data_IF_929654158113
#
_entry.id   IF_929654158113
#
_cell.length_a   1.000
_cell.length_b   1.000
_cell.length_c   1.000
_cell.angle_alpha   90.00
_cell.angle_beta   90.00
_cell.angle_gamma   90.00
#
_symmetry.space_group_name_H-M   'P 1'
#
loop_
_entity.id
_entity.type
_entity.pdbx_description
1 polymer ?
#
# COMPACT_ATOMS: atom_id res chain seq x y z
N UNK A 1 35.00 2.52 -33.04
CA UNK A 1 33.89 2.59 -32.94
C UNK A 1 34.16 1.04 -31.87
N UNK A 2 35.04 1.06 -30.89
CA UNK A 2 35.34 -0.23 -30.08
C UNK A 2 34.66 -0.42 -28.63
N UNK A 3 34.44 0.97 -28.23
CA UNK A 3 33.96 1.51 -26.53
C UNK A 3 32.85 0.79 -26.22
N UNK A 4 32.73 -0.45 -26.20
CA UNK A 4 31.38 -1.53 -25.25
C UNK A 4 31.76 -1.34 -24.10
N UNK A 5 30.43 -1.42 -23.69
CA UNK A 5 30.10 -1.26 -22.44
C UNK A 5 29.39 -2.30 -21.73
N UNK A 6 29.50 -2.81 -20.57
CA UNK A 6 29.84 -4.34 -19.77
C UNK A 6 28.05 -5.29 -20.31
N UNK A 7 26.97 -4.11 -19.90
CA UNK A 7 25.89 -4.90 -20.61
C UNK A 7 26.15 -5.30 -22.09
N UNK A 8 26.92 -5.14 -22.50
CA UNK A 8 26.77 -5.20 -24.15
C UNK A 8 27.17 -6.44 -24.52
N UNK A 9 27.79 -7.25 -23.12
CA UNK A 9 28.75 -8.55 -23.65
C UNK A 9 28.62 -9.59 -22.63
N UNK A 10 28.04 -8.94 -21.54
CA UNK A 10 27.66 -9.75 -19.89
C UNK A 10 27.12 -9.08 -19.16
N UNK A 11 25.74 -9.95 -18.77
CA UNK A 11 25.12 -9.41 -17.33
C UNK A 11 25.12 -10.99 -16.65
N UNK A 12 25.37 -10.57 -15.05
CA UNK A 12 24.65 -11.95 -14.26
C UNK A 12 23.05 -11.36 -14.13
N UNK A 13 22.34 -12.24 -15.12
CA UNK A 13 20.96 -12.05 -15.32
C UNK A 13 20.16 -12.60 -14.15
N UNK A 14 20.89 -14.54 -14.09
CA UNK A 14 20.10 -15.04 -12.84
C UNK A 14 19.86 -14.53 -11.28
N UNK A 15 21.68 -13.92 -11.62
CA UNK A 15 21.82 -13.15 -9.90
C UNK A 15 20.67 -12.01 -9.60
N UNK A 16 20.71 -11.22 -10.68
CA UNK A 16 20.07 -10.26 -10.02
C UNK A 16 18.71 -10.35 -10.37
N UNK A 17 18.53 -11.05 -10.84
CA UNK A 17 16.82 -11.73 -10.80
C UNK A 17 16.76 -12.36 -9.29
N UNK A 18 17.32 -13.19 -9.02
CA UNK A 18 17.39 -13.74 -7.82
C UNK A 18 17.28 -12.64 -6.82
N UNK A 19 17.94 -11.77 -6.82
CA UNK A 19 18.13 -10.48 -5.68
C UNK A 19 16.67 -9.91 -6.00
N UNK A 20 16.73 -9.17 -7.47
CA UNK A 20 14.92 -8.55 -7.95
C UNK A 20 13.67 -9.32 -7.21
N UNK A 21 13.91 -10.42 -7.58
CA UNK A 21 12.70 -11.42 -6.41
C UNK A 21 12.73 -11.46 -5.24
N UNK A 22 13.75 -11.45 -4.25
CA UNK A 22 14.17 -11.89 -2.49
C UNK A 22 13.63 -10.14 -2.30
N UNK A 23 13.68 -9.07 -2.71
CA UNK A 23 13.34 -7.20 -2.43
C UNK A 23 11.83 -7.34 -2.46
N UNK A 24 11.35 -8.19 -3.19
CA UNK A 24 9.74 -7.55 -3.27
C UNK A 24 9.52 -7.99 -1.64
N UNK A 25 9.68 -9.16 -0.98
CA UNK A 25 9.12 -9.57 0.27
C UNK A 25 9.99 -8.79 1.16
N UNK A 26 10.50 -7.40 1.14
CA UNK A 26 11.83 -6.45 2.14
C UNK A 26 10.60 -5.60 2.62
N UNK A 27 10.34 -5.66 3.68
CA UNK A 27 9.35 -4.83 4.03
C UNK A 27 9.72 -3.40 5.11
N UNK A 28 11.05 -3.76 5.19
CA UNK A 28 11.73 -2.71 6.12
C UNK A 28 12.85 -2.34 5.96
N UNK A 29 13.00 -0.81 5.49
CA UNK A 29 13.58 0.03 5.04
C UNK A 29 13.54 0.52 3.58
N UNK A 30 12.62 -0.05 2.93
CA UNK A 30 12.59 -0.65 1.32
C UNK A 30 11.64 0.80 0.92
N UNK A 31 11.93 1.44 0.13
CA UNK A 31 11.15 2.97 -0.42
C UNK A 31 9.74 2.71 -1.05
N UNK A 32 9.63 1.58 -1.26
CA UNK A 32 8.29 0.87 -1.77
C UNK A 32 7.31 0.85 -0.38
N UNK A 33 7.49 0.69 0.80
CA UNK A 33 7.39 0.78 2.00
C UNK A 33 6.69 2.59 2.44
N UNK A 34 7.59 3.51 1.88
CA UNK A 34 7.16 5.19 1.88
C UNK A 34 6.10 5.22 1.22
N UNK A 35 6.35 5.46 -0.10
CA UNK A 35 4.94 5.36 -1.20
C UNK A 35 4.94 4.52 -2.16
N UNK A 36 3.39 3.37 -1.86
CA UNK A 36 3.41 2.50 -2.70
C UNK A 36 3.30 2.97 -4.06
N UNK A 37 3.87 2.48 -5.33
CA UNK A 37 4.29 2.72 -6.62
C UNK A 37 3.72 1.00 -7.25
N UNK A 38 2.82 0.95 -8.31
CA UNK A 38 2.01 -0.51 -8.80
C UNK A 38 3.45 -0.51 -10.12
N UNK A 39 4.25 0.19 -10.10
CA UNK A 39 4.79 -0.47 -11.37
C UNK A 39 6.09 -0.18 -11.30
N UNK A 40 6.46 0.02 -9.76
CA UNK A 40 8.12 0.00 -9.81
C UNK A 40 9.57 -0.99 -9.75
N UNK A 41 10.06 -0.61 -10.74
CA UNK A 41 11.17 -1.44 -10.71
C UNK A 41 12.30 -2.15 -9.27
N UNK A 42 12.64 -3.28 -9.90
CA UNK A 42 13.59 -3.60 -8.43
C UNK A 42 14.55 -2.66 -8.50
N UNK A 43 15.13 -2.81 -7.21
CA UNK A 43 16.15 -1.22 -7.10
C UNK A 43 17.72 -2.40 -7.30
N UNK A 44 17.67 -3.82 -6.96
CA UNK A 44 18.29 -4.57 -7.40
C UNK A 44 19.22 -4.74 -8.89
N UNK A 45 18.42 -4.81 -9.85
CA UNK A 45 17.99 -4.77 -10.91
C UNK A 45 18.21 -3.22 -11.55
N UNK A 46 18.11 -1.94 -11.01
CA UNK A 46 18.14 -0.70 -11.28
C UNK A 46 19.68 -0.35 -11.17
N UNK A 47 20.29 -1.06 -10.01
CA UNK A 47 21.60 -0.61 -9.47
C UNK A 47 22.47 -1.09 -10.67
N UNK A 48 22.10 -2.66 -10.57
CA UNK A 48 22.93 -3.45 -11.17
C UNK A 48 23.28 -3.26 -13.20
N UNK A 49 21.85 -2.35 -13.89
CA UNK A 49 22.08 -2.75 -15.06
C UNK A 49 22.63 -0.81 -15.14
N UNK A 50 22.21 -0.27 -13.90
CA UNK A 50 23.44 1.55 -14.39
C UNK A 50 24.42 0.97 -14.11
N UNK A 51 24.89 0.68 -13.24
CA UNK A 51 26.21 0.24 -12.85
C UNK A 51 26.83 -0.55 -14.14
N UNK A 52 26.48 -1.19 -14.41
CA UNK A 52 26.92 -2.51 -15.78
C UNK A 52 26.98 -1.54 -17.13
N UNK A 53 26.24 -0.72 -17.48
CA UNK A 53 25.87 -0.14 -18.62
C UNK A 53 27.10 1.49 -18.42
N UNK A 54 27.26 1.45 -17.83
CA UNK A 54 28.26 2.85 -17.43
C UNK A 54 29.69 2.38 -17.54
N UNK A 55 30.06 1.18 -17.22
CA UNK A 55 31.57 0.77 -17.27
C UNK A 55 31.63 0.07 -18.16
N UNK A 56 33.38 -0.29 -19.20
CA UNK A 56 33.90 -0.89 -19.75
C UNK A 56 33.43 -2.10 -20.06
N UNK A 57 33.66 -2.67 -21.27
CA UNK A 57 33.68 -4.42 -21.27
C UNK A 57 34.97 -4.60 -20.61
N UNK A 58 34.79 -6.17 -20.16
CA UNK A 58 36.11 -6.40 -19.65
C UNK A 58 37.21 -6.91 -20.85
N UNK A 59 38.62 -6.48 -20.73
CA UNK A 59 39.93 -7.41 -21.71
C UNK A 59 40.02 -8.10 -21.62
N UNK A 60 40.11 -9.10 -20.77
CA UNK A 60 40.08 -10.40 -20.48
C UNK A 60 39.51 -11.13 -19.42
N UNK A 61 39.42 -12.52 -19.61
CA UNK A 61 38.38 -13.37 -18.61
C UNK A 61 38.50 -12.79 -16.97
N UNK A 62 39.56 -12.62 -16.48
CA UNK A 62 39.91 -12.30 -15.22
C UNK A 62 38.97 -11.12 -15.13
N UNK A 63 39.41 -9.70 -15.39
CA UNK A 63 38.66 -8.62 -15.55
C UNK A 63 36.75 -8.94 -15.62
N UNK A 64 37.01 -9.94 -16.71
CA UNK A 64 35.44 -10.36 -16.71
C UNK A 64 34.34 -10.80 -15.27
N UNK A 65 35.49 -11.90 -14.56
CA UNK A 65 35.07 -12.46 -13.38
C UNK A 65 34.66 -11.53 -12.23
N UNK A 66 35.67 -10.91 -12.19
CA UNK A 66 36.02 -9.45 -11.00
C UNK A 66 34.78 -8.38 -11.09
N UNK A 67 34.17 -7.65 -12.45
CA UNK A 67 33.08 -7.26 -12.84
C UNK A 67 32.22 -7.73 -12.79
N UNK A 68 31.69 -9.07 -12.80
CA UNK A 68 30.48 -10.03 -12.69
C UNK A 68 30.43 -10.10 -11.53
N UNK A 69 31.36 -10.47 -10.87
CA UNK A 69 31.38 -10.71 -9.41
C UNK A 69 30.67 -9.99 -8.30
N UNK A 70 31.67 -8.90 -8.69
CA UNK A 70 31.02 -6.89 -8.23
C UNK A 70 30.13 -6.73 -8.67
N UNK A 71 29.25 -6.70 -9.31
CA UNK A 71 27.45 -6.51 -10.24
C UNK A 71 27.04 -7.57 -8.91
N UNK A 72 27.00 -8.96 -8.71
CA UNK A 72 26.61 -9.56 -8.21
C UNK A 72 26.29 -8.77 -6.69
N UNK A 73 27.79 -8.55 -6.45
CA UNK A 73 27.33 -8.12 -5.29
C UNK A 73 26.54 -6.94 -4.45
N UNK A 74 26.94 -5.72 -5.63
CA UNK A 74 26.13 -4.50 -5.96
C UNK A 74 24.73 -5.01 -5.62
N UNK A 75 23.95 -5.43 -6.36
CA UNK A 75 23.00 -6.27 -6.46
C UNK A 75 22.00 -6.19 -5.37
N UNK A 76 22.83 -6.57 -4.17
CA UNK A 76 22.39 -7.52 -3.20
C UNK A 76 21.72 -6.50 -2.35
N UNK A 77 20.39 -6.34 -1.66
CA UNK A 77 19.55 -5.71 -0.90
C UNK A 77 20.60 -4.97 0.00
N UNK A 78 21.44 -5.70 0.79
CA UNK A 78 22.30 -5.92 2.63
C UNK A 78 23.02 -4.67 1.68
N UNK A 79 23.75 -4.83 1.14
CA UNK A 79 24.85 -3.95 0.40
C UNK A 79 24.13 -2.70 -0.04
N UNK A 80 23.24 -2.27 -0.47
CA UNK A 80 22.08 -0.95 -0.92
C UNK A 80 23.08 0.08 -0.58
N UNK A 81 23.44 0.12 0.90
CA UNK A 81 24.18 1.18 1.67
C UNK A 81 25.40 1.42 2.18
N UNK A 82 26.35 -0.18 1.43
CA UNK A 82 27.68 -0.39 1.66
C UNK A 82 28.64 1.14 1.50
N UNK A 83 29.07 1.61 1.97
CA UNK A 83 29.67 2.83 1.89
C UNK A 83 31.39 2.82 0.79
N UNK A 84 31.68 1.22 1.01
CA UNK A 84 32.74 1.24 0.02
C UNK A 84 32.46 0.15 -1.25
N UNK A 85 31.67 -0.25 -1.50
CA UNK A 85 30.98 -1.08 -2.58
C UNK A 85 30.75 0.20 -3.46
N UNK A 86 29.70 1.23 -2.85
CA UNK A 86 29.34 2.50 -3.27
C UNK A 86 30.40 3.17 -3.63
N UNK A 87 30.85 3.81 -3.35
CA UNK A 87 32.49 4.64 -3.55
C UNK A 87 33.36 3.97 -4.62
N UNK A 88 33.31 2.63 -4.69
CA UNK A 88 34.09 2.00 -5.72
C UNK A 88 33.10 2.24 -6.95
N UNK A 89 32.04 1.82 -6.61
CA UNK A 89 31.06 2.03 -8.07
C UNK A 89 30.95 3.43 -8.94
N UNK A 90 31.13 4.35 -7.96
CA UNK A 90 31.15 5.66 -8.35
C UNK A 90 32.42 6.23 -8.87
N UNK A 91 33.75 5.80 -8.50
CA UNK A 91 34.88 5.49 -9.17
C UNK A 91 35.11 5.25 -10.76
N UNK A 92 34.91 3.84 -10.61
CA UNK A 92 34.40 2.80 -11.52
C UNK A 92 33.72 3.57 -12.96
N UNK A 93 32.69 4.41 -12.72
CA UNK A 93 32.05 4.69 -13.24
C UNK A 93 32.46 6.58 -13.75
N UNK A 94 33.27 6.56 -12.84
CA UNK A 94 33.53 8.32 -13.02
C UNK A 94 34.83 8.01 -13.98
N UNK A 95 35.90 6.95 -13.38
CA UNK A 95 36.71 7.02 -14.58
C UNK A 95 36.77 6.73 -15.86
N UNK A 96 35.43 6.04 -16.11
CA UNK A 96 34.91 5.32 -17.27
C UNK A 96 34.33 6.37 -18.31
N UNK A 97 34.39 7.35 -18.02
CA UNK A 97 33.31 8.45 -18.38
C UNK A 97 34.55 9.98 -18.41
N UNK A 98 35.81 9.62 -18.38
CA UNK A 98 36.75 10.90 -18.37
C UNK A 98 36.56 12.09 -17.51
N UNK A 99 36.58 11.18 -16.27
CA UNK A 99 36.62 11.66 -14.93
C UNK A 99 35.25 13.29 -14.20
N UNK A 100 33.85 12.35 -15.79
CA UNK A 100 32.45 13.65 -15.26
C UNK A 100 31.32 12.38 -14.79
N UNK A 101 30.55 13.14 -13.90
CA UNK A 101 29.28 12.24 -13.73
C UNK A 101 29.00 11.88 -14.69
N UNK A 102 28.35 10.75 -15.52
CA UNK A 102 26.77 10.78 -16.85
C UNK A 102 26.08 10.99 -16.35
N UNK A 103 25.39 11.96 -17.30
CA UNK A 103 24.09 11.97 -17.27
C UNK A 103 23.03 11.15 -17.68
N UNK A 104 21.90 10.73 -17.26
CA UNK A 104 21.08 9.91 -16.92
C UNK A 104 19.72 10.48 -16.93
N UNK A 105 19.05 10.21 -17.86
CA UNK A 105 17.49 10.59 -18.35
C UNK A 105 16.85 9.56 -18.48
N UNK A 106 15.98 9.41 -17.01
CA UNK A 106 14.77 8.28 -17.09
C UNK A 106 13.31 8.98 -17.60
N UNK A 107 12.94 8.98 -18.52
CA UNK A 107 11.89 9.65 -19.20
C UNK A 107 10.46 9.07 -18.41
N UNK A 108 10.30 8.07 -17.68
CA UNK A 108 9.39 6.98 -17.68
C UNK A 108 9.41 6.44 -16.46
N UNK A 109 10.09 7.57 -15.11
CA UNK A 109 10.65 7.01 -14.07
C UNK A 109 9.85 6.23 -12.93
N UNK A 110 8.69 6.45 -13.08
CA UNK A 110 7.08 6.34 -12.30
C UNK A 110 7.58 6.37 -10.45
N UNK A 111 7.73 5.08 -10.19
CA UNK A 111 8.39 4.99 -8.69
C UNK A 111 9.65 5.76 -8.78
N UNK A 112 10.64 6.05 -9.33
CA UNK A 112 12.19 5.93 -9.43
C UNK A 112 12.99 5.29 -8.98
N UNK A 113 13.07 3.81 -8.77
CA UNK A 113 14.06 2.93 -9.14
C UNK A 113 15.34 3.34 -9.95
N UNK A 114 15.14 3.48 -10.98
CA UNK A 114 16.15 3.48 -12.20
C UNK A 114 17.25 5.14 -11.72
N UNK A 115 16.40 6.15 -11.63
CA UNK A 115 17.04 7.57 -11.51
C UNK A 115 17.25 7.41 -9.63
N UNK A 116 16.72 6.83 -8.84
CA UNK A 116 17.54 6.64 -7.62
C UNK A 116 18.92 5.83 -7.58
N UNK A 117 19.18 4.92 -7.96
CA UNK A 117 19.69 3.95 -8.01
C UNK A 117 21.32 4.85 -9.03
N UNK A 118 20.88 5.15 -10.15
CA UNK A 118 21.76 6.12 -10.68
C UNK A 118 22.28 7.50 -10.44
N UNK A 119 21.72 8.18 -9.10
CA UNK A 119 22.28 9.07 -8.37
C UNK A 119 22.86 8.64 -7.21
N UNK A 120 22.81 7.70 -6.62
CA UNK A 120 23.24 6.92 -5.65
C UNK A 120 25.13 6.21 -5.95
N UNK A 121 25.13 5.56 -7.34
CA UNK A 121 25.98 5.85 -8.16
C UNK A 121 27.17 6.94 -8.80
N UNK A 122 26.81 8.08 -8.18
CA UNK A 122 27.45 8.98 -8.68
C UNK A 122 26.61 10.04 -10.14
N UNK A 123 26.33 9.51 -10.74
CA UNK A 123 25.20 10.01 -11.69
C UNK A 123 24.52 11.19 -11.49
N UNK A 124 24.62 12.40 -12.90
CA UNK A 124 23.95 13.21 -13.09
C UNK A 124 22.68 13.30 -13.53
N UNK A 125 21.59 13.22 -12.48
CA UNK A 125 20.00 11.46 -12.84
C UNK A 125 18.99 12.95 -12.90
N UNK A 126 18.53 12.65 -14.16
CA UNK A 126 17.31 13.57 -14.65
C UNK A 126 15.65 12.07 -14.65
N UNK A 127 14.74 12.60 -14.05
CA UNK A 127 13.57 11.84 -13.90
C UNK A 127 12.78 12.65 -14.72
N UNK A 128 11.71 11.66 -15.75
CA UNK A 128 10.48 12.36 -16.00
C UNK A 128 9.24 11.60 -15.69
N UNK A 129 8.30 12.76 -15.45
CA UNK A 129 6.79 11.29 -15.63
C UNK A 129 5.59 12.64 -15.74
N UNK A 130 5.04 12.00 -16.37
CA UNK A 130 3.66 12.45 -16.76
C UNK A 130 2.22 12.61 -15.69
N UNK A 131 2.50 11.73 -15.03
CA UNK A 131 1.45 11.35 -14.23
C UNK A 131 1.94 11.99 -12.49
N UNK A 132 0.85 13.07 -12.10
CA UNK A 132 1.34 13.56 -11.03
C UNK A 132 1.81 12.91 -9.90
N UNK A 133 1.09 11.77 -9.28
CA UNK A 133 1.33 11.30 -8.32
C UNK A 133 2.72 10.56 -8.77
N UNK A 134 3.16 9.57 -9.40
CA UNK A 134 4.55 9.72 -9.87
C UNK A 134 5.05 10.69 -9.63
N UNK A 135 5.10 12.07 -10.04
CA UNK A 135 6.27 13.31 -9.95
C UNK A 135 6.27 13.77 -8.39
N UNK A 136 5.06 13.45 -7.41
CA UNK A 136 5.06 13.51 -6.06
C UNK A 136 6.21 12.65 -5.79
N UNK A 137 5.84 11.17 -5.72
CA UNK A 137 6.96 10.23 -5.27
C UNK A 137 8.31 10.08 -6.02
N UNK A 138 8.49 10.71 -6.92
CA UNK A 138 9.94 10.83 -7.69
C UNK A 138 10.40 12.13 -6.47
N UNK A 139 9.46 13.50 -6.51
CA UNK A 139 10.17 14.51 -5.17
C UNK A 139 10.29 14.15 -3.77
N UNK A 140 9.58 12.96 -3.28
CA UNK A 140 10.08 12.71 -2.23
C UNK A 140 11.35 11.42 -2.14
N UNK A 141 11.71 10.89 -3.34
CA UNK A 141 12.45 9.76 -3.44
C UNK A 141 13.92 10.56 -3.72
N UNK A 142 14.06 11.43 -4.44
CA UNK A 142 15.32 11.90 -5.15
C UNK A 142 15.37 13.13 -4.81
N UNK A 143 14.50 14.11 -4.33
CA UNK A 143 14.46 15.86 -4.98
C UNK A 143 14.66 15.91 -3.18
N UNK A 144 13.67 15.65 -2.49
CA UNK A 144 13.66 16.23 -0.88
C UNK A 144 14.38 15.53 0.06
N UNK A 145 15.29 14.39 0.02
CA UNK A 145 16.06 13.87 0.81
C UNK A 145 17.51 14.27 0.23
N UNK A 146 17.69 15.15 -0.63
CA UNK A 146 18.49 15.72 -0.97
C UNK A 146 18.66 17.27 -0.72
N UNK A 147 17.34 18.01 -0.61
CA UNK A 147 17.47 19.22 -0.30
C UNK A 147 17.50 19.38 1.24
N UNK A 148 16.48 18.26 1.65
CA UNK A 148 16.55 18.83 3.32
C UNK A 148 16.83 17.83 3.93
N UNK A 149 17.26 16.07 3.72
CA UNK A 149 17.56 15.10 4.38
C UNK A 149 19.28 15.06 4.71
N UNK A 150 20.01 16.61 5.10
CA UNK A 150 21.42 16.87 5.79
C UNK A 150 21.06 16.69 6.81
N UNK A 151 21.59 15.54 7.42
CA UNK A 151 22.02 15.17 8.83
C UNK A 151 22.58 16.85 9.27
N UNK A 152 21.89 17.56 10.02
CA UNK A 152 21.87 18.77 10.94
C UNK A 152 22.85 18.14 12.51
N UNK A 153 24.25 19.03 13.09
CA UNK A 153 24.52 18.83 14.18
C UNK A 153 24.53 19.47 15.18
N UNK A 154 23.17 18.82 16.15
CA UNK A 154 22.70 19.53 17.37
C UNK A 154 23.60 19.50 18.54
N UNK A 155 24.39 20.16 19.68
CA UNK A 155 25.13 20.16 21.05
C UNK A 155 23.90 20.68 21.90
N UNK A 156 24.12 19.79 22.73
CA UNK A 156 23.52 19.72 24.37
C UNK A 156 24.60 19.61 24.77
N UNK A 157 25.56 20.28 25.59
CA UNK A 157 26.39 20.13 26.47
C UNK A 157 27.52 19.36 26.02
N UNK A 158 28.77 18.53 26.24
CA UNK A 158 29.34 17.60 25.71
C UNK A 158 28.61 16.59 24.68
N UNK A 159 27.67 16.33 24.64
CA UNK A 159 27.01 15.46 23.78
C UNK A 159 26.49 15.91 22.28
N UNK A 160 27.15 15.55 20.93
CA UNK A 160 26.52 15.68 20.28
C UNK A 160 25.86 15.02 19.32
N UNK A 161 24.55 14.99 18.92
CA UNK A 161 23.74 14.53 18.07
C UNK A 161 23.65 14.72 16.98
N UNK A 162 23.35 13.89 15.84
CA UNK A 162 22.88 14.00 14.23
C UNK A 162 21.93 13.80 14.15
N UNK A 163 20.91 15.23 13.84
CA UNK A 163 19.56 14.61 13.20
C UNK A 163 19.01 15.11 12.22
N UNK A 164 18.28 14.15 11.20
CA UNK A 164 17.83 14.01 10.33
C UNK A 164 16.63 15.30 10.25
N UNK A 165 16.63 16.28 9.95
CA UNK A 165 15.45 17.56 10.09
C UNK A 165 14.26 17.02 9.29
N UNK A 166 14.46 16.50 8.06
CA UNK A 166 13.00 15.96 7.25
C UNK A 166 12.75 14.76 7.52
N UNK A 167 13.45 13.91 8.27
CA UNK A 167 12.78 12.74 8.99
C UNK A 167 12.76 12.90 10.81
N UNK A 168 12.89 13.88 11.35
CA UNK A 168 12.28 14.17 12.31
C UNK A 168 10.92 14.94 12.18
N UNK A 169 10.67 16.10 11.12
CA UNK A 169 9.50 16.54 11.02
C UNK A 169 8.52 15.98 10.32
N UNK A 170 8.77 14.87 9.92
CA UNK A 170 7.67 14.14 8.62
C UNK A 170 7.72 13.06 10.19
N UNK A 171 8.16 12.58 11.17
CA UNK A 171 7.62 11.88 12.14
C UNK A 171 7.26 12.61 12.88
N UNK A 172 7.32 13.66 13.78
CA UNK A 172 6.16 14.75 14.68
C UNK A 172 5.04 14.78 13.59
N UNK A 173 4.59 15.42 12.44
CA UNK A 173 3.69 15.88 11.68
C UNK A 173 2.76 14.04 11.74
N UNK A 174 3.25 13.30 11.11
CA UNK A 174 3.17 11.73 11.06
C UNK A 174 2.35 11.91 12.68
N UNK A 175 2.98 11.19 13.59
CA UNK A 175 2.46 11.15 15.12
C UNK A 175 1.46 12.31 15.48
N UNK A 176 1.44 13.35 14.63
CA UNK A 176 0.36 14.49 15.02
C UNK A 176 -1.08 14.03 14.38
N UNK A 177 -0.93 13.96 13.02
CA UNK A 177 -1.84 13.31 11.89
C UNK A 177 -2.73 12.46 12.52
N UNK A 178 -1.57 10.88 12.98
CA UNK A 178 -2.24 9.99 13.82
C UNK A 178 -3.16 10.28 15.22
N UNK A 179 -2.92 11.34 16.15
CA UNK A 179 -3.06 11.64 17.35
C UNK A 179 -4.66 12.24 17.06
N UNK A 180 -5.02 13.39 16.10
CA UNK A 180 -5.95 14.40 15.94
C UNK A 180 -6.74 12.97 15.25
N UNK A 181 -6.67 12.38 14.04
CA UNK A 181 -7.56 11.32 13.53
C UNK A 181 -8.04 10.45 14.98
N UNK A 182 -7.30 10.16 15.34
CA UNK A 182 -7.39 9.08 16.48
C UNK A 182 -8.43 9.56 17.48
N UNK A 183 -8.13 11.12 18.23
CA UNK A 183 -9.25 11.51 18.75
C UNK A 183 -10.26 11.73 18.14
N UNK A 184 -10.40 11.87 16.93
CA UNK A 184 -11.88 12.42 16.11
C UNK A 184 -13.17 11.03 15.67
N UNK A 185 -11.89 9.87 15.39
CA UNK A 185 -12.92 9.28 14.38
C UNK A 185 -12.69 8.05 15.67
N UNK A 186 -11.65 7.97 16.80
CA UNK A 186 -11.43 6.90 17.30
C UNK A 186 -12.10 5.80 18.02
N UNK A 187 -13.31 6.71 18.42
CA UNK A 187 -14.81 6.39 19.00
C UNK A 187 -15.62 5.28 18.54
N UNK A 188 -15.38 5.37 16.83
CA UNK A 188 -15.86 4.37 16.05
C UNK A 188 -15.15 3.04 15.84
N UNK A 189 -14.47 2.78 16.70
CA UNK A 189 -13.21 1.61 16.61
C UNK A 189 -13.42 1.11 18.26
N UNK A 190 -14.91 0.68 19.14
CA UNK A 190 -14.34 0.58 20.44
C UNK A 190 -13.82 -0.47 21.00
N UNK A 191 -13.05 -0.04 22.26
CA UNK A 191 -12.08 -1.16 22.55
C UNK A 191 -13.02 -1.99 22.82
N UNK A 192 -12.66 -3.71 23.36
CA UNK A 192 -13.06 -4.46 24.32
C UNK A 192 -13.06 -4.17 25.79
N UNK A 193 -13.81 -5.16 27.05
CA UNK A 193 -13.86 -4.65 27.88
C UNK A 193 -12.82 -5.64 28.29
N UNK A 194 -11.62 -6.15 27.99
CA UNK A 194 -10.34 -6.91 28.10
C UNK A 194 -9.43 -6.00 27.73
N UNK A 195 -9.28 -4.85 27.36
CA UNK A 195 -8.59 -4.29 26.40
C UNK A 195 -7.87 -4.47 25.28
N UNK A 196 -8.48 -5.14 24.58
CA UNK A 196 -8.50 -5.30 22.84
C UNK A 196 -8.95 -4.63 22.13
N UNK A 197 -8.56 -4.28 21.51
CA UNK A 197 -8.28 -3.30 20.47
C UNK A 197 -8.44 -3.65 19.12
N UNK A 198 -9.87 -3.00 18.48
CA UNK A 198 -10.09 -3.78 16.88
C UNK A 198 -9.18 -2.95 16.13
N UNK A 199 -8.68 -3.98 15.06
CA UNK A 199 -7.16 -3.64 14.02
C UNK A 199 -8.11 -4.06 12.58
N UNK A 200 -9.25 -4.50 12.67
CA UNK A 200 -10.05 -5.06 11.18
C UNK A 200 -11.42 -5.72 11.44
N UNK A 201 -11.94 -5.30 10.53
CA UNK A 201 -13.53 -5.38 10.42
C UNK A 201 -13.53 -6.61 8.98
N UNK A 202 -14.42 -7.83 9.18
CA UNK A 202 -14.54 -8.73 8.41
C UNK A 202 -15.94 -8.45 8.03
N UNK A 203 -16.20 -8.24 6.77
CA UNK A 203 -17.56 -8.03 5.89
C UNK A 203 -18.09 -8.64 5.29
N UNK A 204 -19.11 -9.34 5.17
CA UNK A 204 -19.49 -10.02 3.83
C UNK A 204 -20.84 -9.12 3.05
N UNK A 205 -21.02 -8.86 1.46
CA UNK A 205 -21.84 -8.71 1.06
C UNK A 205 -22.90 -9.90 0.96
N UNK A 206 -24.07 -8.88 1.14
CA UNK A 206 -25.36 -10.27 0.91
C UNK A 206 -26.35 -9.77 -0.40
N UNK A 207 -27.27 -11.23 -0.66
CA UNK A 207 -27.79 -11.04 -1.22
C UNK A 207 -29.17 -11.92 -0.80
N UNK A 208 -30.50 -11.31 -1.11
CA UNK A 208 -31.49 -12.32 -0.70
C UNK A 208 -31.87 -13.81 -1.65
N UNK A 209 -32.24 -15.35 -1.20
CA UNK A 209 -32.67 -16.00 -1.73
C UNK A 209 -33.66 -15.95 -2.55
N UNK A 210 -33.64 -16.02 -3.72
CA UNK A 210 -34.25 -16.25 -4.58
C UNK A 210 -35.45 -16.94 -4.78
N UNK A 211 -35.56 -18.48 -4.10
CA UNK A 211 -36.66 -19.19 -3.76
C UNK A 211 -37.27 -18.58 -2.52
N UNK A 212 -38.90 -18.32 -3.27
CA UNK A 212 -39.86 -17.82 -3.00
C UNK A 212 -40.10 -17.89 -1.27
N UNK A 213 -39.74 -19.48 -1.23
CA UNK A 213 -40.59 -19.54 0.57
C UNK A 213 -39.36 -19.28 1.28
N UNK A 214 -38.07 -19.23 0.62
CA UNK A 214 -37.16 -18.89 1.83
C UNK A 214 -36.31 -17.85 2.07
N UNK A 215 -36.60 -16.93 1.00
CA UNK A 215 -36.18 -15.85 1.06
C UNK A 215 -34.91 -15.10 2.16
N UNK A 216 -33.77 -15.96 2.73
CA UNK A 216 -33.13 -16.08 3.71
C UNK A 216 -31.77 -14.94 2.88
N UNK A 217 -31.13 -14.56 3.65
CA UNK A 217 -29.77 -13.80 3.33
C UNK A 217 -28.60 -14.52 2.64
N UNK A 218 -28.40 -14.65 2.37
CA UNK A 218 -27.09 -15.07 1.80
C UNK A 218 -25.98 -14.52 1.47
N UNK A 219 -25.25 -14.42 2.79
CA UNK A 219 -23.30 -13.93 2.58
C UNK A 219 -22.69 -14.51 1.45
N UNK A 220 -22.14 -13.87 0.96
CA UNK A 220 -21.22 -13.84 -0.41
C UNK A 220 -19.67 -13.73 0.22
N UNK A 221 -19.20 -14.88 0.79
CA UNK A 221 -17.77 -15.15 0.60
C UNK A 221 -16.92 -16.84 0.45
N UNK A 222 -16.16 -15.99 -0.74
CA UNK A 222 -15.09 -17.03 -1.33
C UNK A 222 -14.92 -18.15 -0.56
N UNK A 223 -14.44 -17.56 0.78
CA UNK A 223 -13.22 -18.68 1.77
C UNK A 223 -14.38 -18.27 3.24
N UNK A 224 -13.89 -18.97 4.07
CA UNK A 224 -14.38 -18.86 5.78
C UNK A 224 -12.75 -18.76 6.17
N UNK A 225 -11.65 -18.88 5.82
CA UNK A 225 -10.24 -18.71 7.02
C UNK A 225 -10.29 -17.22 6.92
N UNK A 226 -9.95 -17.28 8.22
CA UNK A 226 -9.58 -15.94 8.89
C UNK A 226 -7.89 -16.20 9.22
N UNK A 227 -7.47 -17.11 9.69
CA UNK A 227 -5.82 -17.25 9.63
C UNK A 227 -5.82 -18.67 9.45
N UNK A 228 -4.75 -18.58 8.46
CA UNK A 228 -4.39 -20.18 7.93
C UNK A 228 -2.69 -20.16 8.13
N UNK A 229 -2.23 -20.57 9.00
CA UNK A 229 -0.80 -20.67 8.96
C UNK A 229 -0.44 -21.90 9.55
N UNK A 230 0.53 -22.61 9.54
CA UNK A 230 1.03 -24.05 10.19
C UNK A 230 0.83 -23.84 11.79
N UNK A 231 1.15 -22.72 12.79
CA UNK A 231 0.70 -22.71 14.33
C UNK A 231 -0.65 -22.24 13.93
N UNK A 232 -1.48 -21.86 13.02
CA UNK A 232 -3.25 -20.90 13.56
C UNK A 232 -3.92 -21.28 12.62
N UNK A 233 -4.38 -21.89 12.89
CA UNK A 233 -5.98 -21.96 11.80
C UNK A 233 -6.78 -21.92 12.73
N UNK A 234 -7.60 -20.64 12.16
CA UNK A 234 -8.90 -20.23 12.38
C UNK A 234 -9.68 -19.84 11.34
N UNK A 235 -11.24 -20.16 11.54
CA UNK A 235 -12.27 -20.25 10.22
C UNK A 235 -13.09 -19.40 10.83
N UNK A 236 -14.60 -19.00 9.82
CA UNK A 236 -15.91 -19.01 10.42
C UNK A 236 -16.91 -20.22 10.02
N UNK A 237 -17.01 -20.73 10.78
CA UNK A 237 -18.21 -21.56 10.94
C UNK A 237 -19.42 -21.14 10.74
N UNK A 238 -20.23 -21.53 9.61
CA UNK A 238 -21.29 -21.13 9.00
C UNK A 238 -22.63 -22.18 9.20
N UNK A 239 -23.78 -21.95 10.11
CA UNK A 239 -24.68 -23.06 10.85
C UNK A 239 -26.19 -21.96 10.32
N UNK A 240 -26.98 -23.02 10.02
CA UNK A 240 -28.54 -22.09 10.40
C UNK A 240 -29.26 -22.46 11.69
N UNK A 241 -29.69 -21.34 11.91
CA UNK A 241 -30.72 -20.94 12.74
C UNK A 241 -31.73 -20.42 12.55
N UNK A 242 -33.16 -20.95 12.94
CA UNK A 242 -34.03 -20.19 12.71
C UNK A 242 -34.61 -19.42 11.28
N UNK A 243 -33.69 -20.17 10.32
CA UNK A 243 -33.83 -19.75 8.61
C UNK A 243 -32.60 -18.50 8.37
N UNK A 244 -31.88 -18.57 9.20
CA UNK A 244 -31.22 -17.89 9.48
C UNK A 244 -29.72 -17.82 9.58
N UNK A 245 -28.46 -17.44 8.63
CA UNK A 245 -27.45 -18.01 8.52
C UNK A 245 -26.45 -17.30 9.70
N UNK A 246 -26.40 -17.91 10.77
CA UNK A 246 -25.25 -17.23 11.77
C UNK A 246 -23.74 -17.71 11.96
N UNK A 247 -22.82 -17.18 12.69
CA UNK A 247 -21.45 -17.32 12.13
C UNK A 247 -20.93 -17.34 13.49
N UNK A 248 -19.87 -18.61 13.63
CA UNK A 248 -19.12 -18.35 14.75
C UNK A 248 -17.61 -19.27 14.25
N UNK A 249 -16.79 -18.25 15.36
CA UNK A 249 -15.13 -18.47 15.31
C UNK A 249 -14.88 -20.07 15.83
N UNK A 250 -14.69 -21.01 14.54
CA UNK A 250 -14.38 -21.97 14.77
C UNK A 250 -12.15 -22.29 15.00
N UNK A 251 -11.81 -22.29 16.08
CA UNK A 251 -10.20 -22.91 16.23
C UNK A 251 -9.84 -24.57 15.74
N UNK A 252 -9.17 -24.49 14.72
CA UNK A 252 -9.19 -26.01 13.85
C UNK A 252 -9.66 -26.42 13.38
N UNK A 253 -10.68 -25.78 12.34
CA UNK A 253 -12.10 -26.33 12.00
C UNK A 253 -11.53 -27.87 11.66
N UNK A 254 -12.74 -28.60 11.78
CA UNK A 254 -13.05 -30.04 11.17
C UNK A 254 -14.07 -29.79 10.07
N UNK A 255 -14.59 -28.72 9.38
CA UNK A 255 -14.83 -28.95 8.19
C UNK A 255 -13.83 -28.12 6.68
N UNK A 256 -13.85 -28.03 5.43
CA UNK A 256 -13.38 -27.51 4.29
C UNK A 256 -13.71 -25.88 4.40
N UNK A 257 -12.83 -24.81 5.05
CA UNK A 257 -13.06 -23.20 4.57
C UNK A 257 -12.69 -23.22 3.65
N UNK A 258 -12.04 -23.64 2.81
CA UNK A 258 -11.80 -23.18 0.90
C UNK A 258 -13.44 -23.33 0.34
N UNK A 259 -14.10 -23.68 0.89
CA UNK A 259 -15.78 -24.07 0.28
C UNK A 259 -16.53 -22.68 0.91
N UNK A 260 -16.80 -21.53 0.15
CA UNK A 260 -17.58 -20.66 0.22
C UNK A 260 -18.67 -20.47 0.06
N UNK A 261 -19.67 -19.52 -0.03
CA UNK A 261 -20.88 -19.54 -0.37
C UNK A 261 -21.25 -19.24 -1.84
N UNK A 262 -19.90 -18.37 -2.57
CA UNK A 262 -20.19 -17.65 -3.90
C UNK A 262 -18.91 -18.24 -4.44
N UNK A 263 -18.26 -18.81 -5.52
CA UNK A 263 -17.75 -18.75 -6.64
C UNK A 263 -18.10 -18.22 -8.31
N UNK A 264 -17.28 -17.30 -8.43
CA UNK A 264 -17.70 -16.24 -10.01
C UNK A 264 -19.45 -15.62 -10.07
N UNK A 265 -19.44 -15.14 -8.57
CA UNK A 265 -20.91 -14.38 -8.84
C UNK A 265 -21.82 -15.62 -8.84
N UNK A 266 -21.91 -16.89 -8.79
CA UNK A 266 -22.44 -17.75 -8.37
C UNK A 266 -22.31 -18.51 -7.07
N UNK A 267 -23.55 -18.23 -6.17
CA UNK A 267 -24.42 -18.38 -4.49
C UNK A 267 -25.01 -19.45 -4.82
N UNK A 268 -24.66 -19.55 -3.07
CA UNK A 268 -25.33 -20.85 -2.81
C UNK A 268 -25.78 -20.55 -1.24
N UNK A 269 -27.35 -20.92 -1.38
CA UNK A 269 -28.13 -20.37 0.27
C UNK A 269 -27.96 -21.53 0.80
N UNK A 270 -27.28 -21.65 1.92
CA UNK A 270 -27.33 -22.42 2.99
C UNK A 270 -28.42 -22.93 4.00
N UNK A 271 -29.64 -22.17 3.76
CA UNK A 271 -30.72 -22.38 4.43
C UNK A 271 -32.03 -23.82 3.57
N UNK A 272 -31.77 -23.01 2.33
CA UNK A 272 -33.10 -24.34 1.73
C UNK A 272 -31.55 -24.69 0.34
N UNK A 273 -30.38 -24.62 0.13
CA UNK A 273 -29.80 -25.25 -0.99
C UNK A 273 -29.72 -24.56 -2.42
N UNK A 274 -30.63 -23.49 -2.27
CA UNK A 274 -30.54 -23.11 -3.79
C UNK A 274 -29.95 -22.56 -4.25
N UNK A 275 -29.72 -22.95 -5.61
CA UNK A 275 -28.31 -21.97 -6.17
C UNK A 275 -28.75 -20.38 -7.38
N UNK A 276 -27.96 -19.36 -6.82
CA UNK A 276 -28.63 -17.76 -7.46
C UNK A 276 -27.60 -17.75 -8.61
N UNK A 277 -28.02 -17.93 -10.02
CA UNK A 277 -26.70 -17.67 -10.76
C UNK A 277 -25.99 -16.46 -10.89
N UNK A 278 -24.87 -16.38 -12.09
CA UNK A 278 -24.23 -15.34 -11.63
C UNK A 278 -24.51 -14.12 -12.13
N UNK A 279 -25.65 -14.14 -13.26
CA UNK A 279 -26.69 -12.87 -14.03
C UNK A 279 -27.58 -12.30 -12.82
N UNK A 280 -28.43 -13.54 -12.35
CA UNK A 280 -29.28 -12.94 -11.28
C UNK A 280 -28.41 -12.26 -9.90
N UNK A 281 -27.64 -12.72 -9.39
CA UNK A 281 -26.30 -12.02 -8.75
C UNK A 281 -26.28 -10.77 -8.89
N UNK A 282 -25.94 -10.18 -10.05
CA UNK A 282 -24.92 -9.29 -10.57
C UNK A 282 -26.23 -7.97 -10.87
N UNK A 283 -27.46 -8.59 -11.12
CA UNK A 283 -28.91 -8.26 -11.62
C UNK A 283 -29.33 -7.60 -9.96
N UNK A 284 -29.35 -8.27 -9.08
CA UNK A 284 -29.81 -7.62 -7.15
C UNK A 284 -28.91 -6.65 -6.83
N UNK A 285 -27.61 -6.66 -7.30
CA UNK A 285 -26.33 -6.14 -6.57
C UNK A 285 -26.93 -4.52 -7.59
N UNK A 286 -27.25 -4.58 -8.78
CA UNK A 286 -27.44 -3.61 -9.84
C UNK A 286 -28.89 -2.75 -9.11
N UNK A 287 -30.05 -3.92 -8.75
CA UNK A 287 -31.09 -3.34 -8.06
C UNK A 287 -31.18 -2.64 -7.04
N UNK A 288 -30.20 -2.57 -6.28
CA UNK A 288 -29.67 -2.59 -4.69
C UNK A 288 -30.58 -3.27 -3.92
N UNK A 289 -30.78 -4.35 -4.47
CA UNK A 289 -31.19 -5.76 -3.35
C UNK A 289 -30.25 -6.33 -2.91
N UNK A 290 -28.79 -6.40 -3.22
CA UNK A 290 -27.33 -6.52 -1.90
C UNK A 290 -27.55 -5.67 -0.68
N UNK A 291 -26.80 -6.37 -0.05
CA UNK A 291 -26.82 -6.13 1.47
C UNK A 291 -25.32 -5.96 1.95
N UNK A 292 -24.96 -5.63 3.21
CA UNK A 292 -23.58 -5.52 3.72
C UNK A 292 -23.74 -6.07 5.47
N UNK A 293 -22.71 -7.16 5.73
CA UNK A 293 -23.15 -7.83 7.55
C UNK A 293 -21.53 -7.78 7.49
N UNK A 294 -21.56 -7.12 8.84
CA UNK A 294 -20.41 -6.92 9.51
C UNK A 294 -20.17 -8.72 10.12
N UNK A 295 -19.04 -9.59 9.82
CA UNK A 295 -19.28 -10.91 10.39
C UNK A 295 -17.89 -11.14 11.55
N UNK A 296 -17.06 -10.47 11.82
CA UNK A 296 -15.85 -11.09 12.71
C UNK A 296 -14.87 -9.34 12.83
N UNK A 297 -14.86 -9.17 13.89
CA UNK A 297 -13.71 -8.41 14.79
C UNK A 297 -12.71 -9.02 14.45
N UNK A 298 -11.46 -8.24 14.38
CA UNK A 298 -10.10 -8.81 14.08
C UNK A 298 -9.11 -7.80 15.38
N UNK A 299 -8.94 -8.33 16.32
CA UNK A 299 -8.37 -8.11 17.76
C UNK A 299 -6.88 -8.11 17.84
N UNK A 300 -6.31 -6.74 18.37
CA UNK A 300 -4.96 -7.10 18.76
C UNK A 300 -4.88 -6.86 20.50
N UNK A 301 -4.58 -7.53 21.27
CA UNK A 301 -4.39 -6.86 22.65
C UNK A 301 -2.90 -6.76 22.93
N UNK A 302 -2.40 -5.54 23.30
CA UNK A 302 -0.70 -5.03 23.44
C UNK A 302 -0.18 -6.02 24.17
N UNK A 303 -0.87 -7.23 25.18
CA UNK A 303 -0.19 -7.75 26.56
C UNK A 303 -0.06 -9.22 25.64
N UNK A 304 -0.89 -9.57 24.04
CA UNK A 304 -0.76 -11.07 23.58
C UNK A 304 -0.53 -10.92 22.47
N UNK A 305 0.65 -11.94 22.14
CA UNK A 305 1.24 -12.28 20.81
C UNK A 305 0.48 -12.60 19.91
N UNK A 306 0.06 -12.08 18.93
CA UNK A 306 -0.69 -11.96 17.58
C UNK A 306 -1.83 -11.23 17.83
N UNK A 307 -2.85 -11.72 16.75
CA UNK A 307 -4.18 -11.38 16.44
C UNK A 307 -5.27 -12.30 17.02
N UNK A 308 -6.40 -11.95 17.76
CA UNK A 308 -7.59 -12.70 18.45
C UNK A 308 -8.70 -12.47 16.95
N UNK A 309 -9.94 -13.30 17.60
CA UNK A 309 -11.07 -12.82 17.18
C UNK A 309 -12.47 -13.16 17.53
N UNK A 310 -13.14 -12.27 17.01
CA UNK A 310 -14.77 -12.33 17.86
C UNK A 310 -15.73 -12.12 16.65
N UNK A 311 -16.97 -12.92 16.43
CA UNK A 311 -18.36 -12.45 16.20
C UNK A 311 -18.51 -10.84 16.52
N UNK A 312 -18.88 -9.89 15.08
CA UNK A 312 -18.90 -8.96 15.73
C UNK A 312 -20.67 -8.55 16.16
N UNK A 313 -20.69 -7.72 17.55
CA UNK A 313 -21.75 -7.93 18.56
C UNK A 313 -22.47 -6.53 17.85
N UNK A 314 -23.53 -6.00 18.35
CA UNK A 314 -24.40 -5.13 18.32
C UNK A 314 -23.62 -3.68 18.76
N UNK A 315 -22.89 -3.66 19.48
CA UNK A 315 -22.07 -2.50 19.73
C UNK A 315 -21.27 -1.93 19.02
N UNK A 316 -20.47 -3.33 17.73
CA UNK A 316 -19.52 -2.69 16.33
C UNK A 316 -20.33 -2.10 15.60
N UNK A 317 -21.80 -2.88 15.24
CA UNK A 317 -22.94 -2.43 14.56
C UNK A 317 -23.47 -0.85 14.39
N UNK A 318 -23.36 -0.75 15.95
CA UNK A 318 -24.12 0.64 16.68
C UNK A 318 -23.22 2.03 16.07
N UNK A 319 -21.51 2.00 16.76
CA UNK A 319 -20.47 2.33 16.25
C UNK A 319 -20.10 2.75 14.82
N UNK A 320 -20.65 1.27 13.65
CA UNK A 320 -20.99 1.34 12.41
C UNK A 320 -21.84 2.59 11.94
N UNK A 321 -23.05 2.52 12.26
CA UNK A 321 -24.01 3.74 11.75
C UNK A 321 -23.84 4.75 12.73
N UNK A 322 -23.15 4.77 13.66
CA UNK A 322 -22.88 6.21 13.80
C UNK A 322 -21.67 7.07 13.20
N UNK A 323 -20.33 6.58 12.98
CA UNK A 323 -19.77 6.69 11.74
C UNK A 323 -20.03 6.96 10.37
N UNK A 324 -21.28 5.99 9.73
CA UNK A 324 -22.02 6.65 8.33
C UNK A 324 -22.73 7.96 9.13
N UNK A 325 -23.24 8.09 10.44
CA UNK A 325 -24.10 9.69 10.54
C UNK A 325 -22.95 10.71 10.38
N UNK A 326 -21.99 10.43 10.96
CA UNK A 326 -20.82 11.45 11.23
C UNK A 326 -20.10 11.90 9.70
N UNK A 327 -19.83 10.67 8.82
CA UNK A 327 -20.02 10.76 7.53
C UNK A 327 -20.45 11.97 6.47
N UNK A 328 -21.83 11.86 6.31
CA UNK A 328 -22.54 12.78 6.15
C UNK A 328 -22.63 13.81 6.21
N UNK A 329 -22.18 14.19 7.59
CA UNK A 329 -22.12 15.69 8.47
C UNK A 329 -20.42 16.06 7.99
N UNK A 330 -19.56 15.70 7.99
CA UNK A 330 -18.30 15.76 7.38
C UNK A 330 -17.92 16.13 6.45
N UNK A 331 -18.82 15.15 5.67
CA UNK A 331 -19.20 15.08 4.06
C UNK A 331 -19.38 16.84 3.50
N UNK A 332 -20.54 17.00 3.95
CA UNK A 332 -20.77 18.53 3.93
C UNK A 332 -20.13 19.43 4.31
N UNK A 333 -19.56 19.54 5.48
CA UNK A 333 -18.97 20.14 5.53
C UNK A 333 -17.35 20.38 5.14
N UNK A 334 -16.80 19.71 4.62
CA UNK A 334 -15.57 19.68 3.97
C UNK A 334 -15.76 19.71 2.63
N UNK A 335 -16.96 19.58 1.87
CA UNK A 335 -17.46 19.78 0.17
C UNK A 335 -17.64 21.20 0.23
N UNK A 336 -18.26 22.22 1.15
CA UNK A 336 -17.89 23.60 1.11
C UNK A 336 -16.79 24.07 1.78
N UNK A 337 -16.19 23.58 2.21
CA UNK A 337 -14.77 24.16 2.62
C UNK A 337 -13.67 23.80 1.49
N UNK A 338 -13.95 22.50 0.57
CA UNK A 338 -12.79 22.45 -0.50
C UNK A 338 -13.43 22.94 -1.90
N UNK A 339 -14.66 23.03 -2.23
CA UNK A 339 -15.61 23.50 -2.91
C UNK A 339 -15.39 22.02 -4.19
N UNK A 340 -15.34 20.61 -3.69
CA UNK A 340 -14.99 19.45 -3.99
C UNK A 340 -15.90 18.68 -3.52
N UNK A 341 -16.25 16.99 -3.76
CA UNK A 341 -16.42 16.10 -2.85
C UNK A 341 -15.51 15.75 -2.06
N UNK A 342 -14.85 15.89 -0.86
CA UNK A 342 -13.98 14.69 -0.37
C UNK A 342 -13.89 13.34 -0.39
N UNK A 343 -15.08 12.74 -0.82
CA UNK A 343 -15.59 11.15 -1.82
C UNK A 343 -14.97 11.43 -2.63
N UNK A 344 -14.08 10.41 -3.46
CA UNK A 344 -14.10 10.26 -4.76
C UNK A 344 -15.09 10.28 -5.35
N UNK A 345 -15.87 10.89 -6.79
CA UNK A 345 -17.23 10.84 -6.83
C UNK A 345 -16.96 10.64 -8.95
N UNK A 346 -15.52 10.55 -9.01
CA UNK A 346 -15.10 10.08 -10.15
C UNK A 346 -15.76 8.01 -10.62
N UNK A 347 -15.94 8.24 -12.22
CA UNK A 347 -16.88 6.98 -12.53
C UNK A 347 -15.27 6.72 -12.67
N UNK A 348 -15.05 5.04 -12.11
CA UNK A 348 -15.03 3.82 -12.31
C UNK A 348 -14.57 3.16 -13.70
N UNK A 349 -13.33 2.94 -14.20
CA UNK A 349 -13.75 2.44 -15.62
C UNK A 349 -14.53 1.56 -15.74
N UNK A 350 -15.09 1.48 -17.12
CA UNK A 350 -16.23 0.69 -17.60
C UNK A 350 -15.77 -0.58 -17.74
N UNK A 351 -14.79 -1.18 -17.65
CA UNK A 351 -14.93 -2.89 -17.61
C UNK A 351 -14.48 -3.60 -18.87
N UNK A 352 -14.82 -2.28 -20.12
CA UNK A 352 -15.03 -3.04 -21.74
C UNK A 352 -14.21 -2.96 -22.78
N UNK A 353 -12.73 -2.25 -21.79
CA UNK A 353 -11.67 -1.49 -22.81
C UNK A 353 -10.78 -2.94 -22.53
N UNK A 354 -9.06 -2.86 -23.10
CA UNK A 354 -8.09 -3.33 -22.97
C UNK A 354 -7.74 -4.02 -21.80
N UNK A 355 -6.42 -4.06 -21.41
CA UNK A 355 -5.81 -4.59 -20.06
C UNK A 355 -6.24 -4.35 -19.08
N UNK A 356 -5.94 -3.47 -18.20
CA UNK A 356 -6.41 -3.32 -16.32
C UNK A 356 -8.06 -2.82 -16.65
N UNK A 357 -8.30 -2.00 -17.75
CA UNK A 357 -9.60 -1.63 -17.69
C UNK A 357 -10.76 -3.10 -17.61
N UNK A 358 -10.46 -3.78 -18.25
CA UNK A 358 -11.20 -5.33 -18.79
C UNK A 358 -11.02 -5.87 -17.28
N UNK A 359 -9.87 -5.79 -16.28
CA UNK A 359 -10.07 -6.20 -15.03
C UNK A 359 -10.74 -5.93 -13.93
N UNK A 360 -11.26 -4.29 -14.48
CA UNK A 360 -11.95 -4.04 -13.65
C UNK A 360 -13.66 -3.82 -13.76
N UNK A 361 -14.10 -5.12 -13.11
CA UNK A 361 -15.73 -5.73 -13.71
C UNK A 361 -16.19 -5.30 -12.20
N UNK A 362 -16.51 -4.01 -11.25
CA UNK A 362 -16.86 -3.46 -10.09
C UNK A 362 -18.36 -2.96 -10.73
N UNK A 363 -18.61 -2.59 -11.95
CA UNK A 363 -19.76 -1.81 -12.49
C UNK A 363 -21.09 -2.61 -12.46
N UNK A 364 -20.30 -4.12 -12.48
CA UNK A 364 -21.35 -5.51 -12.95
C UNK A 364 -22.54 -5.73 -11.51
N UNK A 365 -21.96 -4.83 -10.64
CA UNK A 365 -22.00 -4.55 -8.97
C UNK A 365 -22.92 -3.92 -8.64
N UNK A 366 -23.28 -2.13 -9.85
CA UNK A 366 -23.73 -1.26 -9.23
C UNK A 366 -22.81 -0.23 -8.82
N UNK A 367 -21.31 -0.45 -8.56
CA UNK A 367 -20.25 0.21 -8.18
C UNK A 367 -19.88 1.02 -9.52
N UNK A 368 -20.32 2.33 -9.54
CA UNK A 368 -19.89 3.17 -10.59
C UNK A 368 -18.92 4.27 -10.40
N UNK A 369 -18.71 4.80 -9.31
CA UNK A 369 -17.47 5.44 -8.58
C UNK A 369 -16.72 5.03 -8.08
N UNK A 370 -15.74 5.63 -7.77
CA UNK A 370 -14.06 4.88 -6.98
C UNK A 370 -14.86 5.13 -5.69
N UNK A 371 -15.62 6.53 -5.01
CA UNK A 371 -16.62 5.97 -3.47
C UNK A 371 -17.36 4.63 -3.31
N UNK A 372 -17.53 4.22 -4.55
CA UNK A 372 -18.60 2.74 -3.95
C UNK A 372 -18.03 2.08 -3.91
N UNK A 373 -16.74 1.81 -3.93
CA UNK A 373 -15.60 0.94 -3.26
C UNK A 373 -15.37 0.84 -2.02
N UNK A 374 -15.66 1.61 -1.19
CA UNK A 374 -15.66 1.67 0.64
C UNK A 374 -16.80 1.84 0.95
N UNK A 375 -16.80 1.18 2.12
CA UNK A 375 -18.06 1.42 3.41
C UNK A 375 -17.96 3.01 3.69
N UNK A 376 -18.82 3.06 4.39
CA UNK A 376 -18.89 4.70 5.50
C UNK A 376 -17.92 4.73 6.17
N UNK A 377 -16.98 3.59 6.97
CA UNK A 377 -16.29 4.08 7.82
C UNK A 377 -14.83 3.84 7.29
N UNK A 378 -14.65 3.66 6.32
CA UNK A 378 -13.46 3.64 5.39
C UNK A 378 -13.27 5.55 4.79
N UNK A 379 -14.40 5.76 4.03
CA UNK A 379 -14.41 6.72 3.20
C UNK A 379 -14.12 8.31 4.71
N UNK A 380 -15.28 7.87 6.06
CA UNK A 380 -15.02 8.30 7.16
C UNK A 380 -13.17 8.26 7.16
N UNK A 381 -12.15 7.40 7.58
CA UNK A 381 -11.61 7.63 7.70
C UNK A 381 -10.53 8.39 6.45
N UNK A 382 -10.37 7.83 5.63
CA UNK A 382 -9.93 8.46 4.32
C UNK A 382 -9.71 9.96 4.14
N UNK A 383 -11.42 10.61 4.49
CA UNK A 383 -11.54 11.79 4.21
C UNK A 383 -10.86 12.40 5.82
N UNK A 384 -11.00 12.33 6.66
CA UNK A 384 -9.98 12.70 7.73
C UNK A 384 -8.63 12.43 7.57
N UNK A 385 -7.73 11.60 7.70
CA UNK A 385 -6.85 11.75 7.09
C UNK A 385 -6.05 12.77 6.29
N UNK A 386 -7.07 12.90 5.05
CA UNK A 386 -6.66 13.93 4.37
C UNK A 386 -6.94 15.51 4.92
N UNK A 387 -8.15 15.43 5.52
CA UNK A 387 -8.27 16.71 6.32
C UNK A 387 -6.83 16.96 7.26
N UNK A 388 -6.75 16.04 8.10
CA UNK A 388 -5.65 16.65 8.53
C UNK A 388 -4.13 16.93 8.22
N UNK A 389 -3.90 15.81 7.01
CA UNK A 389 -3.10 16.25 6.31
C UNK A 389 -2.97 17.80 6.12
N UNK A 390 -4.08 18.06 5.15
CA UNK A 390 -4.11 19.37 4.95
C UNK A 390 -3.54 20.69 5.79
N UNK A 391 -4.63 20.13 7.38
CA UNK A 391 -4.59 21.25 8.86
C UNK A 391 -2.62 21.23 9.12
N UNK A 392 -2.22 20.28 8.55
CA UNK A 392 -0.56 20.14 9.61
C UNK A 392 0.03 20.86 8.63
N UNK A 393 -0.25 21.01 7.38
CA UNK A 393 0.40 21.70 6.22
C UNK A 393 -0.04 23.56 6.77
N UNK A 394 -1.28 23.88 7.14
CA UNK A 394 -1.72 25.52 7.44
C UNK A 394 -0.94 25.58 9.24
N UNK A 395 -0.48 24.30 10.08
CA UNK A 395 -0.18 24.28 11.08
C UNK A 395 1.07 25.09 11.41
N UNK A 396 2.17 23.95 10.18
CA UNK A 396 3.23 24.47 9.74
C UNK A 396 3.61 26.18 9.34
N UNK A 397 3.03 26.35 8.41
CA UNK A 397 2.74 28.04 8.67
C UNK A 397 2.77 28.66 9.23
N UNK A 398 1.91 28.72 10.77
CA UNK A 398 1.63 29.10 11.82
C UNK A 398 2.72 29.37 12.42
N UNK A 399 3.74 28.02 12.68
CA UNK A 399 4.87 27.77 13.19
C UNK A 399 6.04 28.25 12.45
N UNK A 400 5.75 29.29 11.57
CA UNK A 400 6.69 29.79 10.86
C UNK A 400 8.00 28.84 9.80
N UNK A 401 7.14 27.93 9.62
CA UNK A 401 7.99 26.87 8.09
C UNK A 401 8.11 27.25 7.34
N UNK A 402 9.26 27.45 6.36
CA UNK A 402 9.29 27.24 4.86
C UNK A 402 8.27 26.75 4.31
N UNK A 403 7.87 27.16 3.78
CA UNK A 403 6.16 26.58 2.90
C UNK A 403 6.90 25.66 1.68
N UNK A 404 8.35 25.43 1.07
CA UNK A 404 8.17 24.63 -0.01
C UNK A 404 9.04 23.84 1.13
N UNK A 405 9.58 23.85 2.43
CA UNK A 405 9.79 23.01 3.20
C UNK A 405 8.37 21.86 3.65
N UNK A 406 7.79 22.98 4.15
CA UNK A 406 6.41 22.39 4.95
C UNK A 406 5.49 21.49 3.60
N UNK A 407 5.54 21.66 2.37
CA UNK A 407 5.15 20.79 1.27
C UNK A 407 5.64 19.48 1.25
N UNK A 408 7.03 19.60 1.38
CA UNK A 408 8.01 18.68 1.17
C UNK A 408 7.65 17.40 2.48
N UNK A 409 7.32 17.89 3.71
CA UNK A 409 6.68 17.26 4.68
C UNK A 409 5.56 16.63 4.68
N UNK A 410 4.71 17.27 4.03
CA UNK A 410 3.08 17.15 4.45
C UNK A 410 3.08 15.88 2.59
N UNK A 411 4.03 16.25 1.69
CA UNK A 411 3.91 15.26 0.84
C UNK A 411 4.73 13.42 1.25
N UNK A 412 5.06 13.81 2.37
CA UNK A 412 5.34 12.03 2.98
C UNK A 412 4.30 11.61 4.04
N UNK A 413 3.27 12.67 4.00
CA UNK A 413 2.54 12.43 4.93
C UNK A 413 0.99 11.58 4.17
N UNK A 414 1.11 11.55 3.02
CA UNK A 414 -0.01 11.10 2.31
C UNK A 414 -0.63 12.08 1.16
#
# INVERSE_FOLDING_TARGET
>A
MNDKRFIEVSFPVKEVSEESAREKNIRHGHISTLHIWWARRPLAASRATSYAALIPAPENVEEWDKKRQFIINLSKWENSLNHSDIAKAKKDILSANGGRPPKVLDPFAGGGSIPLEALRLGCETYAGEYNPVAVLILKCTLEYPQKYGKPKVEKEGWFETKKNPLLEDVKRWGKWVLKEAKMEIGRFYPEDEDGSIPVGYIWARTIPCQNPSCGAEIPLMRQFWLAKKNNKKIALKLFVNNGKVVFEIAKNPDFDPAKGTVKGAIAKCLVCGSTVDANTTRRLFQQGKSGQRMVAVVLHNPRKKGKTYRIATDKDLEAYKEAEKYLEEKRAKLMDEWGIDPVPDEETPEGKGKGAERAFSVRNYGLNTYGDLFNSRQKLALITFTEKVRLSYQKMIEEDYDKEYAKAVVSYLG
#
